data_IF_654567739631
#
_entry.id   IF_654567739631
#
_cell.length_a   1.000
_cell.length_b   1.000
_cell.length_c   1.000
_cell.angle_alpha   90.00
_cell.angle_beta   90.00
_cell.angle_gamma   90.00
#
_symmetry.space_group_name_H-M   'P 1'
#
loop_
_entity.id
_entity.type
_entity.pdbx_description
1 polymer ?
#
# COMPACT_ATOMS: atom_id res chain seq x y z
N UNK A 1 7.88 -8.26 -6.66
CA UNK A 1 7.34 -6.92 -7.71
C UNK A 1 8.01 -5.75 -8.17
N UNK A 2 9.56 -5.92 -7.30
CA UNK A 2 10.74 -4.53 -7.55
C UNK A 2 12.08 -5.18 -8.53
N UNK A 3 11.25 -6.02 -9.12
CA UNK A 3 12.68 -6.48 -10.24
C UNK A 3 12.69 -5.94 -11.48
N UNK A 4 11.10 -5.20 -11.75
CA UNK A 4 11.54 -4.77 -13.47
C UNK A 4 11.44 -2.95 -13.41
N UNK A 5 12.20 -2.44 -12.34
CA UNK A 5 12.49 -1.33 -12.55
C UNK A 5 13.87 -1.09 -11.99
N UNK A 6 14.58 -0.26 -11.97
CA UNK A 6 16.02 0.26 -12.01
C UNK A 6 16.19 -0.15 -10.47
N UNK A 7 17.20 -0.85 -9.95
CA UNK A 7 17.71 -0.89 -8.66
C UNK A 7 17.91 -0.06 -8.08
N UNK A 8 18.13 1.62 -8.36
CA UNK A 8 18.21 2.59 -7.57
C UNK A 8 16.67 3.09 -6.84
N UNK A 9 15.59 2.60 -7.91
CA UNK A 9 14.46 3.04 -7.67
C UNK A 9 13.82 2.29 -6.60
N UNK A 10 14.70 1.08 -6.38
CA UNK A 10 13.87 -0.38 -5.56
C UNK A 10 14.55 1.18 -4.00
N UNK A 11 15.95 0.81 -4.16
CA UNK A 11 16.56 1.28 -2.90
C UNK A 11 16.17 2.60 -2.38
N UNK A 12 15.74 3.60 -3.24
CA UNK A 12 15.34 4.93 -2.42
C UNK A 12 13.79 4.72 -1.84
N UNK A 13 13.22 3.56 -2.35
CA UNK A 13 11.98 3.61 -1.88
C UNK A 13 11.94 3.07 -0.29
N UNK A 14 12.70 2.01 -0.67
CA UNK A 14 12.94 1.09 0.80
C UNK A 14 13.89 1.84 1.93
N UNK A 15 14.41 2.89 1.57
CA UNK A 15 15.57 4.14 2.21
C UNK A 15 14.21 4.91 2.35
N UNK A 16 13.38 5.33 1.67
CA UNK A 16 12.14 5.93 2.53
C UNK A 16 11.01 5.27 3.22
N UNK A 17 11.53 4.03 3.55
CA UNK A 17 10.91 3.26 4.35
C UNK A 17 8.87 2.96 3.87
N UNK A 18 9.17 2.58 2.67
CA UNK A 18 7.97 2.02 1.81
C UNK A 18 7.52 0.68 2.34
N UNK A 19 6.30 0.24 2.26
CA UNK A 19 6.26 -1.18 3.23
C UNK A 19 4.31 -1.53 2.43
N UNK A 20 4.34 -0.83 1.50
CA UNK A 20 2.82 -1.08 0.67
C UNK A 20 2.57 -0.84 -0.87
N UNK A 21 1.86 -0.73 -1.26
CA UNK A 21 1.76 -0.74 -2.73
C UNK A 21 0.50 -0.84 -3.19
N UNK A 22 -0.61 0.05 -3.86
CA UNK A 22 -1.86 0.03 -4.21
C UNK A 22 -1.39 0.76 -5.71
N UNK A 23 -2.06 0.15 -6.51
CA UNK A 23 -1.75 0.98 -8.00
C UNK A 23 -0.85 1.69 -7.85
N UNK A 24 0.70 1.08 -7.78
CA UNK A 24 1.92 1.50 -8.45
C UNK A 24 2.01 3.16 -7.58
N UNK A 25 0.64 3.61 -6.78
CA UNK A 25 1.17 4.42 -5.52
C UNK A 25 1.53 3.56 -4.55
N UNK A 26 2.60 4.00 -3.97
CA UNK A 26 3.50 3.18 -2.75
C UNK A 26 3.87 3.96 -1.68
N UNK A 27 3.22 3.40 -0.28
CA UNK A 27 3.11 4.23 0.78
C UNK A 27 4.09 3.46 2.48
N UNK A 28 3.99 4.83 2.55
CA UNK A 28 5.13 4.58 4.28
C UNK A 28 4.25 4.19 5.60
N UNK A 29 4.55 2.99 6.54
CA UNK A 29 4.09 2.66 7.44
C UNK A 29 2.36 3.46 8.30
N UNK A 30 2.86 5.07 7.69
CA UNK A 30 1.83 5.63 8.36
C UNK A 30 0.36 5.92 7.16
N UNK A 31 0.80 4.88 6.24
CA UNK A 31 -0.26 4.87 5.20
C UNK A 31 0.23 6.57 3.97
N UNK A 32 1.06 7.38 4.27
CA UNK A 32 1.20 8.36 3.14
C UNK A 32 2.47 8.06 2.31
N UNK A 33 1.59 8.42 0.71
CA UNK A 33 2.58 8.58 -0.19
C UNK A 33 4.43 8.80 -0.24
N UNK A 34 5.10 7.77 -0.64
CA UNK A 34 6.50 8.10 -0.84
C UNK A 34 6.37 8.49 -2.30
N UNK A 35 7.06 9.27 -2.36
CA UNK A 35 7.47 9.74 -3.79
C UNK A 35 8.68 8.91 -4.05
N UNK A 36 7.88 8.63 -5.50
CA UNK A 36 8.59 7.86 -6.43
C UNK A 36 8.80 8.07 -8.07
N UNK A 37 9.53 7.84 -8.86
CA UNK A 37 9.06 8.09 -10.18
C UNK A 37 8.52 6.73 -10.38
N UNK A 38 7.98 5.39 -10.00
CA UNK A 38 7.12 4.71 -10.21
C UNK A 38 5.91 5.32 -10.40
N UNK A 39 5.11 6.33 -9.95
CA UNK A 39 4.23 6.93 -9.71
C UNK A 39 3.86 7.54 -11.33
N UNK A 40 5.28 8.48 -11.54
CA UNK A 40 4.74 8.97 -13.26
C UNK A 40 5.20 8.15 -14.41
N UNK A 41 5.76 6.66 -14.44
CA UNK A 41 6.08 5.91 -15.34
C UNK A 41 5.07 4.90 -15.15
N UNK A 42 3.96 4.70 -14.49
CA UNK A 42 2.59 3.74 -13.99
C UNK A 42 1.66 4.12 -15.08
N UNK A 43 0.80 2.76 -15.60
CA UNK A 43 -0.36 3.48 -16.43
C UNK A 43 -1.59 2.65 -15.50
N UNK A 44 -1.52 2.35 -14.28
CA UNK A 44 -2.66 2.05 -13.48
C UNK A 44 -2.93 3.72 -13.01
N UNK A 45 -4.22 3.18 -12.22
CA UNK A 45 -4.70 4.41 -11.39
C UNK A 45 -4.13 5.23 -10.70
N UNK A 46 -3.86 6.90 -10.96
CA UNK A 46 -3.36 7.38 -9.95
C UNK A 46 -4.01 7.93 -8.83
N UNK A 47 -3.15 8.16 -7.63
CA UNK A 47 -3.63 8.33 -6.60
C UNK A 47 -4.79 8.69 -6.31
N UNK A 48 -4.95 10.37 -7.45
CA UNK A 48 -6.06 11.27 -6.78
C UNK A 48 -6.77 10.82 -7.96
N UNK A 49 -6.88 9.83 -8.72
CA UNK A 49 -8.17 8.63 -9.21
C UNK A 49 -8.66 7.72 -8.27
N UNK A 50 -7.44 6.93 -7.63
CA UNK A 50 -7.74 6.09 -6.55
C UNK A 50 -8.70 6.73 -5.31
N UNK A 51 -8.57 8.02 -4.85
CA UNK A 51 -9.20 8.55 -3.66
C UNK A 51 -10.71 9.10 -4.45
N UNK A 52 -10.93 9.36 -5.30
CA UNK A 52 -12.39 9.23 -5.98
C UNK A 52 -13.03 8.59 -5.79
N UNK A 53 -13.05 7.36 -6.10
CA UNK A 53 -13.61 6.42 -6.16
C UNK A 53 -14.49 5.65 -4.24
N UNK A 54 -15.98 6.29 -4.65
CA UNK A 54 -16.37 5.80 -3.53
C UNK A 54 -16.40 4.60 -2.95
N UNK A 55 -15.91 3.46 -3.63
CA UNK A 55 -15.68 2.33 -2.50
C UNK A 55 -14.94 1.57 -3.50
N UNK A 56 -13.63 1.11 -2.66
CA UNK A 56 -11.95 0.23 -2.98
C UNK A 56 -12.31 -0.71 -2.06
N UNK A 57 -12.46 -1.85 -2.26
CA UNK A 57 -12.56 -3.46 -1.74
C UNK A 57 -11.44 -3.61 -1.64
N UNK A 58 -10.62 -4.18 -1.08
CA UNK A 58 -9.03 -4.71 -0.68
C UNK A 58 -9.38 -6.04 -0.33
N UNK A 59 -8.74 -7.29 -1.06
CA UNK A 59 -8.57 -8.39 -0.94
C UNK A 59 -7.12 -8.68 -0.31
N UNK A 60 -6.66 -9.16 0.81
CA UNK A 60 -5.53 -9.09 1.31
C UNK A 60 -5.75 -9.66 2.70
N UNK A 61 -4.48 -10.88 3.08
CA UNK A 61 -4.62 -11.90 4.34
C UNK A 61 -3.10 -12.27 4.42
N UNK A 62 -2.61 -12.36 5.19
CA UNK A 62 -1.42 -13.46 5.27
C UNK A 62 -0.62 -12.30 6.17
N UNK A 63 0.56 -12.93 7.71
CA UNK A 63 1.23 -12.22 8.60
C UNK A 63 2.13 -11.58 7.62
N UNK A 64 2.84 -12.15 6.26
CA UNK A 64 4.23 -11.18 5.55
C UNK A 64 3.11 -9.91 4.88
N UNK A 65 1.58 -9.55 5.02
CA UNK A 65 1.39 -8.69 4.26
C UNK A 65 0.64 -7.42 5.50
N UNK A 66 1.25 -7.69 7.05
CA UNK A 66 0.64 -7.12 8.17
C UNK A 66 0.75 -5.51 8.60
N UNK A 67 2.33 -5.41 7.88
CA UNK A 67 2.73 -4.28 7.80
C UNK A 67 2.05 -3.26 6.62
N UNK A 68 1.61 -3.70 5.17
CA UNK A 68 1.50 -3.16 4.42
C UNK A 68 -0.32 -2.74 4.55
N UNK A 69 -1.12 -4.10 5.11
CA UNK A 69 -2.35 -3.99 4.93
C UNK A 69 -2.55 -2.62 6.26
N UNK A 70 -2.43 -2.89 7.61
CA UNK A 70 -2.36 -1.74 8.28
C UNK A 70 -1.90 -0.45 7.94
N UNK A 71 -0.99 -0.49 7.11
CA UNK A 71 -0.97 1.18 6.82
C UNK A 71 -1.59 1.67 5.03
N UNK A 72 -1.89 0.22 4.39
CA UNK A 72 -3.06 0.56 3.56
C UNK A 72 -4.36 1.37 4.46
N UNK A 73 -4.92 0.83 5.87
CA UNK A 73 -5.68 1.11 6.32
C UNK A 73 -5.74 2.65 7.34
N UNK A 74 -4.54 2.69 7.90
CA UNK A 74 -4.34 4.02 8.09
C UNK A 74 -4.52 5.37 7.62
N UNK A 75 -3.55 4.80 6.18
CA UNK A 75 -4.33 5.88 5.18
C UNK A 75 -5.01 6.36 4.24
N UNK A 76 -6.29 5.36 4.95
CA UNK A 76 -7.86 5.56 4.44
C UNK A 76 -8.02 5.53 2.92
N UNK A 77 -6.77 4.20 2.39
CA UNK A 77 -7.14 4.17 0.68
C UNK A 77 -7.76 3.56 0.27
N UNK A 78 -8.62 2.47 1.16
CA UNK A 78 -9.84 1.44 0.93
C UNK A 78 -10.86 1.75 2.09
N UNK A 79 -11.97 1.40 1.24
CA UNK A 79 -13.24 1.45 2.01
C UNK A 79 -13.77 0.64 2.72
N UNK A 80 -13.15 -1.28 2.32
CA UNK A 80 -13.81 -2.19 2.36
C UNK A 80 -12.76 -3.36 2.53
N UNK A 81 -12.05 -3.84 3.52
CA UNK A 81 -10.92 -4.75 3.76
C UNK A 81 -11.72 -6.12 4.15
N UNK A 82 -11.35 -6.90 2.68
CA UNK A 82 -11.64 -8.63 2.74
C UNK A 82 -10.50 -9.36 3.23
N UNK A 83 -10.43 -9.97 4.56
CA UNK A 83 -9.06 -10.32 5.00
C UNK A 83 -9.21 -12.08 5.65
N UNK A 84 -8.80 -12.12 5.78
CA UNK A 84 -8.58 -13.46 6.98
C UNK A 84 -8.48 -13.44 8.32
N UNK A 85 -8.95 -14.50 9.02
CA UNK A 85 -9.03 -14.30 10.82
C UNK A 85 -8.08 -13.55 11.55
N UNK A 86 -6.78 -14.26 11.21
CA UNK A 86 -5.08 -14.21 11.57
C UNK A 86 -4.83 -12.80 11.36
N UNK A 87 -4.76 -11.97 10.45
CA UNK A 87 -4.74 -10.63 10.03
C UNK A 87 -5.84 -9.44 10.69
N UNK A 88 -6.98 -9.70 10.57
CA UNK A 88 -7.88 -9.63 11.28
C UNK A 88 -7.65 -9.10 13.14
N UNK A 89 -7.31 -10.27 13.50
CA UNK A 89 -6.98 -10.08 14.68
C UNK A 89 -5.89 -9.66 15.27
N UNK A 90 -4.59 -9.48 14.33
CA UNK A 90 -3.55 -8.59 14.42
C UNK A 90 -4.13 -7.42 14.78
N UNK A 91 -4.50 -6.69 13.12
CA UNK A 91 -5.55 -5.20 12.93
C UNK A 91 -5.74 -5.02 13.87
N UNK A 92 -6.95 -5.72 15.11
CA UNK A 92 -7.04 -5.24 16.17
C UNK A 92 -6.11 -4.36 17.38
N UNK A 93 -5.65 -5.35 17.26
CA UNK A 93 -4.76 -5.13 18.49
C UNK A 93 -3.56 -4.40 18.33
N UNK A 94 -3.50 -3.57 17.00
CA UNK A 94 -3.01 -2.23 16.78
C UNK A 94 -3.87 -1.19 17.84
N UNK A 95 -2.96 -0.22 18.28
CA UNK A 95 -3.85 0.87 19.09
C UNK A 95 -3.71 2.03 18.38
#
# INVERSE_FOLDING_TARGET
MFKTFPDEWRRQALAAGVCADICTTILDKRGRIVPSPLAKHSLSMSDEQLRKVPEVVAIAGGQEKYGAIAATLRGAWVTTLITDAGTARYLLSLK
#
